data_IF_100887809986
#
_entry.id   IF_100887809986
#
_cell.length_a   1.000
_cell.length_b   1.000
_cell.length_c   1.000
_cell.angle_alpha   90.00
_cell.angle_beta   90.00
_cell.angle_gamma   90.00
#
_symmetry.space_group_name_H-M   'P 1'
#
loop_
_entity.id
_entity.type
_entity.pdbx_description
1 polymer ?
#
# COMPACT_ATOMS: atom_id res chain seq x y z
N UNK A 1 27.42 -1.53 -1.04
CA UNK A 1 25.87 -1.02 -0.80
C UNK A 1 25.29 -1.83 0.22
N UNK A 2 25.50 -3.03 0.74
CA UNK A 2 24.52 -3.94 1.64
C UNK A 2 25.06 -3.63 2.93
N UNK A 3 26.08 -2.90 3.54
CA UNK A 3 26.17 -2.67 5.08
C UNK A 3 25.47 -0.89 5.37
N UNK A 4 25.43 -0.32 4.06
CA UNK A 4 24.85 0.85 4.52
C UNK A 4 23.20 0.68 4.42
N UNK A 5 23.09 -0.55 3.70
CA UNK A 5 21.06 -0.74 4.03
C UNK A 5 20.98 -1.46 5.30
N UNK A 6 22.12 -2.41 5.43
CA UNK A 6 21.69 -3.14 7.03
C UNK A 6 21.91 -1.96 8.40
N UNK A 7 22.59 -1.31 7.97
CA UNK A 7 23.21 -0.40 9.26
C UNK A 7 21.57 0.55 9.28
N UNK A 8 21.58 0.96 8.06
CA UNK A 8 20.08 1.93 8.09
C UNK A 8 19.25 1.39 8.46
N UNK A 9 18.82 0.31 8.15
CA UNK A 9 17.49 -0.71 8.90
C UNK A 9 17.81 -0.53 9.99
N UNK A 10 18.98 -0.96 10.68
CA UNK A 10 19.13 -1.07 12.49
C UNK A 10 19.18 0.14 12.97
N UNK A 11 19.71 0.93 12.08
CA UNK A 11 18.94 2.60 12.63
C UNK A 11 17.50 2.87 13.26
N UNK A 12 16.63 2.66 12.03
CA UNK A 12 15.53 2.89 12.29
C UNK A 12 15.09 1.83 13.20
N UNK A 13 14.74 0.59 13.54
CA UNK A 13 14.71 -0.22 14.02
C UNK A 13 15.24 0.10 15.74
N UNK A 14 16.35 0.99 16.03
CA UNK A 14 16.79 1.37 17.23
C UNK A 14 15.98 2.80 17.74
N UNK A 15 15.56 3.93 16.49
CA UNK A 15 15.48 4.96 16.40
C UNK A 15 13.57 4.91 17.10
N UNK A 16 13.04 3.94 16.02
CA UNK A 16 11.52 3.78 16.46
C UNK A 16 11.19 2.96 17.83
N UNK A 17 12.26 2.45 18.32
CA UNK A 17 11.60 1.45 19.74
C UNK A 17 11.07 0.06 18.78
N UNK A 18 11.22 0.15 18.11
CA UNK A 18 10.38 -1.61 16.98
C UNK A 18 10.78 -2.45 18.06
N UNK A 19 12.09 -2.64 18.10
CA UNK A 19 12.85 -4.25 18.53
C UNK A 19 13.90 -3.60 19.71
N UNK A 20 13.80 -4.29 20.93
CA UNK A 20 15.36 -4.33 21.65
C UNK A 20 16.08 -4.82 21.14
N UNK A 21 17.37 -3.80 20.38
CA UNK A 21 18.39 -4.40 20.01
C UNK A 21 19.53 -3.64 21.36
N UNK A 22 20.47 -4.81 21.47
CA UNK A 22 21.94 -4.70 22.11
C UNK A 22 23.06 -4.48 21.73
N UNK A 23 23.74 -3.93 21.58
CA UNK A 23 24.97 -3.48 20.74
C UNK A 23 26.18 -3.76 21.59
N UNK A 24 27.19 -3.92 21.08
CA UNK A 24 28.88 -3.48 21.82
C UNK A 24 29.28 -4.38 21.18
N UNK A 25 30.78 -3.97 21.20
CA UNK A 25 32.16 -3.93 20.40
C UNK A 25 32.48 -5.27 20.98
N UNK A 26 32.70 -6.29 20.12
CA UNK A 26 32.66 -7.56 19.85
C UNK A 26 34.61 -7.96 20.36
N UNK A 27 35.49 -8.36 20.85
CA UNK A 27 36.76 -8.55 20.97
C UNK A 27 37.47 -8.76 19.42
N UNK A 28 36.55 -9.04 18.17
CA UNK A 28 37.02 -8.34 16.82
C UNK A 28 37.13 -7.00 16.11
N UNK A 29 36.73 -6.10 17.47
CA UNK A 29 36.42 -4.60 17.09
C UNK A 29 35.26 -4.31 16.26
N UNK A 30 34.57 -5.27 15.76
CA UNK A 30 33.11 -5.33 15.38
C UNK A 30 32.22 -4.77 16.29
N UNK A 31 31.00 -3.98 15.47
CA UNK A 31 30.07 -4.05 16.49
C UNK A 31 29.34 -5.27 16.45
N UNK A 32 28.62 -5.54 17.39
CA UNK A 32 28.03 -6.88 17.48
C UNK A 32 26.43 -6.22 18.15
N UNK A 33 25.52 -6.77 17.44
CA UNK A 33 24.10 -7.01 17.71
C UNK A 33 23.71 -8.04 18.09
N UNK A 34 22.85 -8.31 19.90
CA UNK A 34 22.10 -9.02 19.96
C UNK A 34 20.68 -8.58 19.75
N UNK A 35 20.14 -9.25 18.84
CA UNK A 35 18.60 -9.12 18.45
C UNK A 35 17.35 -10.04 19.51
N UNK A 36 16.94 -9.55 20.29
CA UNK A 36 15.77 -10.51 21.03
C UNK A 36 14.36 -10.80 20.21
N UNK A 37 13.78 -11.78 20.32
CA UNK A 37 12.38 -12.41 19.72
C UNK A 37 12.48 -11.55 18.05
N UNK A 38 13.19 -11.16 17.20
CA UNK A 38 13.18 -11.38 15.94
C UNK A 38 12.51 -12.83 15.16
N UNK A 39 13.04 -14.03 15.21
CA UNK A 39 12.44 -14.69 14.58
C UNK A 39 11.23 -15.19 15.14
N UNK A 40 10.86 -14.84 16.51
CA UNK A 40 9.62 -15.30 16.93
C UNK A 40 8.49 -14.46 16.70
N UNK A 41 8.70 -13.56 15.70
CA UNK A 41 8.08 -11.94 14.99
C UNK A 41 7.99 -12.34 13.78
N UNK A 42 8.87 -12.28 12.91
CA UNK A 42 8.45 -12.74 11.97
C UNK A 42 8.76 -13.85 11.10
N UNK A 43 9.10 -14.99 11.70
CA UNK A 43 8.75 -16.45 11.22
C UNK A 43 7.62 -16.35 11.04
N UNK A 44 6.67 -16.33 12.16
CA UNK A 44 5.05 -16.85 11.92
C UNK A 44 4.34 -15.63 11.01
N UNK A 45 4.85 -14.22 10.91
CA UNK A 45 4.01 -13.93 9.87
C UNK A 45 4.79 -14.05 8.49
N UNK A 46 5.91 -14.62 7.87
CA UNK A 46 6.30 -14.89 6.70
C UNK A 46 5.47 -16.21 6.37
N UNK A 47 5.45 -17.06 7.37
CA UNK A 47 4.58 -18.26 7.28
C UNK A 47 3.14 -18.16 6.65
N UNK A 48 2.88 -16.75 6.97
CA UNK A 48 1.37 -16.39 7.43
C UNK A 48 1.59 -16.01 5.36
N UNK A 49 2.27 -14.90 5.28
CA UNK A 49 2.38 -14.25 3.84
C UNK A 49 2.16 -15.24 3.21
N UNK A 50 3.67 -16.27 3.13
CA UNK A 50 3.81 -17.77 1.99
C UNK A 50 2.68 -17.86 1.79
N UNK A 51 1.24 -18.25 2.45
CA UNK A 51 0.39 -19.09 2.31
C UNK A 51 -0.76 -18.00 1.81
N UNK A 52 -1.05 -16.94 1.89
CA UNK A 52 -1.48 -15.77 1.28
C UNK A 52 -0.99 -15.43 -0.55
N UNK A 53 0.39 -15.14 -0.40
CA UNK A 53 1.05 -15.50 -1.67
C UNK A 53 0.87 -16.88 -2.54
N UNK A 54 0.77 -18.31 -2.12
CA UNK A 54 0.39 -19.33 -2.40
C UNK A 54 -1.02 -19.56 -3.06
N UNK A 55 -2.25 -19.10 -2.03
CA UNK A 55 -3.78 -18.72 -1.98
C UNK A 55 -3.92 -18.30 -3.59
N UNK A 56 -3.31 -16.97 -3.30
CA UNK A 56 -3.13 -15.38 -4.89
C UNK A 56 -2.62 -16.09 -5.82
N UNK A 57 -1.37 -16.71 -5.98
CA UNK A 57 -1.24 -17.16 -7.21
C UNK A 57 -2.13 -18.44 -7.74
N UNK A 58 -2.31 -19.46 -6.74
CA UNK A 58 -3.54 -20.36 -7.22
C UNK A 58 -4.68 -19.59 -7.90
N UNK A 59 -4.90 -18.37 -7.03
CA UNK A 59 -6.67 -18.13 -7.95
C UNK A 59 -5.75 -17.56 -9.50
N UNK A 60 -5.03 -16.74 -8.86
CA UNK A 60 -4.36 -15.84 -10.42
C UNK A 60 -3.77 -17.07 -11.53
N UNK A 61 -3.07 -18.11 -11.27
CA UNK A 61 -2.83 -19.61 -12.21
C UNK A 61 -4.05 -19.68 -13.49
N UNK A 62 -5.67 -19.83 -13.01
CA UNK A 62 -6.66 -19.76 -13.82
C UNK A 62 -6.36 -18.62 -14.86
N UNK A 63 -5.41 -17.68 -14.78
CA UNK A 63 -5.67 -16.50 -15.79
C UNK A 63 -4.21 -16.64 -16.55
N UNK A 64 -2.94 -17.66 -16.07
CA UNK A 64 -1.77 -17.35 -16.83
C UNK A 64 -2.08 -18.53 -18.35
N UNK A 65 -2.96 -18.88 -18.47
CA UNK A 65 -3.05 -19.45 -19.96
C UNK A 65 -4.00 -18.80 -20.61
N UNK A 66 -3.43 -17.36 -21.44
CA UNK A 66 -3.92 -16.63 -21.77
C UNK A 66 -4.77 -16.71 -23.46
N UNK A 67 -4.71 -18.20 -24.01
CA UNK A 67 -4.78 -18.70 -25.09
C UNK A 67 -6.12 -18.97 -25.29
N UNK A 68 -7.14 -18.35 -23.92
CA UNK A 68 -8.74 -18.36 -24.72
C UNK A 68 -9.43 -17.19 -24.22
N UNK A 69 -8.74 -16.24 -23.27
CA UNK A 69 -9.48 -14.97 -22.64
C UNK A 69 -8.78 -13.43 -22.89
N UNK A 70 -8.90 -13.08 -23.97
CA UNK A 70 -8.07 -11.94 -23.85
C UNK A 70 -8.89 -10.52 -22.84
N UNK A 71 -8.40 -10.82 -21.82
CA UNK A 71 -9.14 -9.78 -20.97
C UNK A 71 -8.62 -8.11 -20.96
N UNK A 72 -9.21 -7.57 -21.61
CA UNK A 72 -9.67 -6.14 -21.96
C UNK A 72 -9.41 -5.53 -20.37
N UNK A 73 -7.83 -4.87 -20.35
CA UNK A 73 -7.65 -4.47 -19.15
C UNK A 73 -8.48 -3.30 -19.19
N UNK A 74 -8.60 -2.79 -17.37
CA UNK A 74 -9.71 -1.44 -17.15
C UNK A 74 -8.74 -0.21 -17.76
N UNK A 75 -9.32 0.36 -18.40
CA UNK A 75 -9.19 2.00 -18.50
C UNK A 75 -8.76 2.73 -17.41
N UNK A 76 -7.51 3.66 -17.55
CA UNK A 76 -7.10 4.62 -16.57
C UNK A 76 -8.07 5.12 -15.93
N UNK A 77 -8.58 5.26 -15.05
CA UNK A 77 -9.49 5.97 -14.29
C UNK A 77 -8.82 7.61 -14.70
N UNK A 78 -10.34 8.50 -15.27
CA UNK A 78 -9.82 10.18 -15.89
C UNK A 78 -9.80 10.82 -14.48
N UNK A 79 -10.08 10.58 -13.77
CA UNK A 79 -9.72 11.24 -12.38
C UNK A 79 -7.96 10.95 -11.84
N UNK A 80 -7.56 10.09 -11.68
CA UNK A 80 -6.17 9.53 -12.03
C UNK A 80 -5.21 10.75 -12.93
N UNK A 81 -5.90 10.46 -14.13
CA UNK A 81 -5.28 11.16 -15.36
C UNK A 81 -5.41 12.27 -15.30
N UNK A 82 -6.28 12.86 -14.95
CA UNK A 82 -6.41 14.36 -14.64
C UNK A 82 -5.57 15.24 -13.66
N UNK A 83 -5.36 14.00 -12.54
CA UNK A 83 -5.23 14.69 -11.50
C UNK A 83 -3.00 14.51 -11.77
N UNK A 84 -2.50 13.44 -12.56
CA UNK A 84 -1.06 13.54 -13.06
C UNK A 84 -0.83 14.59 -13.89
N UNK A 85 -1.50 15.36 -15.01
CA UNK A 85 -2.29 16.38 -15.58
C UNK A 85 -1.81 17.48 -14.63
N UNK A 86 -2.43 17.80 -13.08
CA UNK A 86 -2.28 18.74 -12.74
C UNK A 86 -0.92 18.84 -11.58
N UNK A 87 -0.12 18.18 -11.61
CA UNK A 87 0.58 17.68 -10.57
C UNK A 87 2.02 17.92 -11.10
N UNK A 88 1.80 17.35 -12.16
CA UNK A 88 3.44 16.69 -13.27
C UNK A 88 3.04 17.40 -14.53
N UNK A 89 1.86 18.17 -15.06
CA UNK A 89 1.83 18.75 -16.04
C UNK A 89 1.92 18.19 -17.77
N UNK A 90 1.54 16.54 -17.17
CA UNK A 90 1.53 15.13 -18.43
C UNK A 90 0.57 14.24 -17.56
N UNK A 91 -0.36 13.55 -18.43
CA UNK A 91 -1.41 12.27 -17.54
C UNK A 91 -0.60 11.40 -17.52
N UNK A 92 -0.94 10.48 -16.94
CA UNK A 92 -0.88 8.66 -16.44
C UNK A 92 -0.75 8.37 -17.80
N UNK A 93 -1.47 8.31 -18.63
CA UNK A 93 -1.69 7.53 -19.94
C UNK A 93 -0.46 8.05 -20.68
N UNK A 94 0.00 9.05 -20.45
CA UNK A 94 1.27 9.75 -21.55
C UNK A 94 2.32 9.77 -21.33
N UNK A 95 2.18 9.28 -19.51
CA UNK A 95 3.93 8.40 -18.89
C UNK A 95 3.74 7.43 -19.73
N UNK A 96 2.55 6.60 -19.33
CA UNK A 96 2.67 5.34 -19.74
C UNK A 96 2.77 4.87 -21.68
N UNK A 97 2.10 5.59 -22.19
CA UNK A 97 2.64 5.93 -23.62
C UNK A 97 4.35 6.24 -24.21
N UNK A 98 4.82 7.49 -23.11
CA UNK A 98 6.43 7.38 -22.82
C UNK A 98 7.12 5.91 -22.82
N UNK A 99 6.92 5.96 -21.58
CA UNK A 99 7.45 4.35 -21.17
C UNK A 99 7.38 3.21 -22.64
N UNK A 100 6.02 3.13 -23.24
CA UNK A 100 6.50 2.22 -24.20
C UNK A 100 7.33 2.51 -25.04
N UNK A 101 7.00 3.85 -25.45
CA UNK A 101 8.03 4.15 -26.61
C UNK A 101 9.52 4.01 -26.58
N UNK A 102 10.16 4.27 -24.95
CA UNK A 102 10.96 3.88 -24.97
C UNK A 102 11.57 2.12 -24.72
N UNK A 103 10.59 1.17 -24.36
CA UNK A 103 10.63 -0.06 -24.62
C UNK A 103 10.86 -0.77 -26.34
N UNK A 104 10.13 0.04 -26.96
CA UNK A 104 9.78 -0.18 -28.72
C UNK A 104 11.00 0.10 -29.13
N UNK A 105 11.83 1.35 -28.69
CA UNK A 105 13.06 1.56 -28.82
C UNK A 105 14.00 1.46 -28.68
N UNK A 106 13.98 0.52 -27.30
CA UNK A 106 14.81 0.05 -26.51
C UNK A 106 15.03 -1.58 -26.88
N UNK A 107 14.09 -2.35 -27.56
CA UNK A 107 14.00 -3.75 -27.67
C UNK A 107 14.25 -3.97 -29.11
N UNK A 108 14.79 -2.81 -30.02
CA UNK A 108 15.05 -2.81 -31.04
C UNK A 108 16.73 -2.63 -31.05
N UNK A 109 17.58 -2.62 -30.27
CA UNK A 109 19.06 -2.20 -29.77
C UNK A 109 19.61 -3.72 -29.55
N UNK A 110 20.60 -3.58 -30.20
CA UNK A 110 21.74 -4.81 -30.51
C UNK A 110 22.60 -4.89 -28.85
N UNK A 111 22.55 -3.96 -27.62
CA UNK A 111 22.95 -3.44 -26.19
C UNK A 111 22.09 -3.90 -25.37
N UNK A 112 22.42 -4.55 -24.23
CA UNK A 112 21.48 -4.39 -23.11
C UNK A 112 21.10 -3.59 -22.46
N UNK A 113 21.38 -1.78 -23.02
CA UNK A 113 20.73 -0.52 -22.96
C UNK A 113 20.91 0.14 -24.01
N UNK A 114 20.15 1.50 -23.96
CA UNK A 114 20.02 2.03 -25.09
C UNK A 114 20.41 3.18 -24.77
N UNK A 115 20.49 4.27 -25.34
CA UNK A 115 20.91 5.89 -25.79
C UNK A 115 20.85 6.31 -26.26
N UNK A 116 20.05 7.51 -26.21
CA UNK A 116 20.31 8.92 -27.34
C UNK A 116 20.67 10.01 -26.81
N UNK A 117 20.49 11.34 -27.38
CA UNK A 117 20.52 12.85 -27.34
C UNK A 117 19.35 12.99 -27.31
N UNK A 118 18.77 13.66 -26.18
CA UNK A 118 17.41 14.17 -25.80
C UNK A 118 16.58 14.72 -27.37
N UNK A 119 17.06 15.50 -27.85
CA UNK A 119 16.94 15.90 -29.24
C UNK A 119 16.57 14.76 -30.12
N UNK A 120 17.23 13.77 -30.25
CA UNK A 120 17.12 12.52 -30.78
C UNK A 120 16.17 11.49 -30.12
N UNK A 121 15.83 11.49 -29.31
CA UNK A 121 15.42 10.38 -28.24
C UNK A 121 13.53 11.06 -28.79
N UNK A 122 13.35 12.14 -28.76
CA UNK A 122 12.22 12.90 -28.85
C UNK A 122 11.81 12.78 -30.32
N UNK A 123 12.98 12.62 -31.25
CA UNK A 123 12.65 12.51 -32.66
C UNK A 123 11.74 10.75 -32.95
N UNK A 124 12.74 10.02 -31.97
CA UNK A 124 12.49 8.77 -32.59
C UNK A 124 11.34 8.08 -31.23
N UNK A 125 11.00 8.45 -30.55
CA UNK A 125 9.58 8.34 -29.51
C UNK A 125 8.36 8.82 -30.38
N UNK A 126 8.74 9.96 -31.24
CA UNK A 126 7.32 10.76 -31.72
C UNK A 126 6.99 9.74 -33.52
N UNK A 127 7.91 8.81 -33.22
CA UNK A 127 7.40 7.89 -34.73
C UNK A 127 7.28 6.67 -34.16
N UNK A 128 7.23 6.00 -33.34
CA UNK A 128 6.73 5.18 -32.45
C UNK A 128 5.45 5.17 -31.90
N UNK A 129 5.05 6.23 -30.88
CA UNK A 129 3.87 6.61 -30.39
C UNK A 129 3.55 7.76 -30.77
N UNK A 130 1.87 8.10 -30.01
CA UNK A 130 1.29 9.41 -29.90
C UNK A 130 2.54 10.70 -30.27
N UNK A 131 2.35 11.58 -31.03
CA UNK A 131 3.60 12.20 -31.09
C UNK A 131 3.28 13.54 -29.38
N UNK A 132 4.28 14.06 -28.81
CA UNK A 132 4.48 14.62 -27.99
C UNK A 132 4.81 16.20 -28.55
N UNK A 133 4.25 17.10 -28.06
CA UNK A 133 4.54 18.53 -27.80
C UNK A 133 5.37 18.68 -27.06
N UNK A 134 6.56 19.75 -27.09
CA UNK A 134 7.82 20.23 -26.56
C UNK A 134 7.26 20.55 -24.85
N UNK A 135 6.32 20.55 -24.47
CA UNK A 135 5.71 21.22 -23.24
C UNK A 135 5.42 19.23 -22.78
N UNK A 136 4.62 18.94 -23.07
CA UNK A 136 4.19 17.57 -22.74
C UNK A 136 5.42 16.33 -22.68
N UNK A 137 6.47 16.67 -23.96
CA UNK A 137 7.75 15.42 -23.92
C UNK A 137 8.52 16.26 -22.58
N UNK A 138 8.98 17.68 -22.25
CA UNK A 138 9.63 17.92 -21.36
C UNK A 138 9.33 17.44 -19.86
N UNK A 139 8.06 17.54 -19.71
CA UNK A 139 6.96 17.16 -18.72
C UNK A 139 7.39 15.80 -17.71
N UNK A 140 7.35 14.58 -19.53
CA UNK A 140 7.62 13.12 -19.33
C UNK A 140 9.18 13.19 -18.92
N UNK A 141 10.41 13.58 -19.60
CA UNK A 141 11.38 13.62 -19.05
C UNK A 141 11.80 13.74 -17.85
N UNK A 142 10.87 15.12 -17.41
CA UNK A 142 11.37 15.23 -16.09
C UNK A 142 10.82 14.27 -14.82
N UNK A 143 9.72 14.00 -15.12
CA UNK A 143 9.17 13.26 -14.34
C UNK A 143 9.72 11.63 -14.15
N UNK A 144 9.97 10.70 -15.51
CA UNK A 144 10.93 9.53 -15.79
C UNK A 144 12.63 9.74 -15.59
N UNK A 145 13.17 10.52 -15.21
CA UNK A 145 14.96 11.19 -15.74
C UNK A 145 15.60 11.58 -13.98
N UNK A 146 16.70 10.68 -13.85
CA UNK A 146 17.56 11.32 -13.22
C UNK A 146 18.48 12.08 -13.86
N UNK A 147 18.87 13.33 -13.25
CA UNK A 147 19.59 14.09 -13.43
C UNK A 147 20.56 14.23 -12.42
N UNK A 148 22.13 14.76 -13.10
CA UNK A 148 23.09 15.03 -11.83
C UNK A 148 22.69 15.93 -11.41
N UNK A 149 22.97 15.64 -9.73
CA UNK A 149 23.11 16.27 -9.06
C UNK A 149 23.92 16.35 -8.24
N UNK A 150 25.04 15.34 -8.71
CA UNK A 150 26.54 15.80 -7.80
C UNK A 150 26.69 14.97 -6.65
N UNK A 151 26.58 15.01 -5.54
CA UNK A 151 26.93 14.23 -4.33
C UNK A 151 25.16 13.70 -3.58
N UNK A 152 25.54 12.33 -3.39
CA UNK A 152 24.49 11.75 -2.85
C UNK A 152 23.65 12.04 -1.43
N UNK A 153 24.10 12.67 -0.93
CA UNK A 153 23.68 13.73 0.24
C UNK A 153 22.83 14.68 0.00
N UNK A 154 23.56 15.40 -1.58
CA UNK A 154 22.83 16.85 -2.22
C UNK A 154 21.13 16.28 -2.36
N UNK A 155 20.43 16.83 -1.35
CA UNK A 155 19.10 17.06 -1.67
C UNK A 155 18.64 17.47 -2.66
N UNK A 156 17.73 17.36 -3.86
CA UNK A 156 17.26 18.03 -5.04
C UNK A 156 16.39 18.72 -4.15
N UNK A 157 15.70 20.15 -4.99
CA UNK A 157 14.58 20.75 -4.59
C UNK A 157 13.56 20.38 -4.75
N UNK A 158 12.45 20.27 -3.74
CA UNK A 158 11.02 19.31 -4.08
C UNK A 158 10.57 17.85 -3.43
N UNK A 159 12.45 17.54 -3.04
CA UNK A 159 13.07 16.28 -2.43
C UNK A 159 13.09 16.38 -0.85
N UNK A 160 12.95 14.87 -0.22
CA UNK A 160 13.61 15.02 1.12
C UNK A 160 14.51 14.06 1.54
N UNK A 161 15.30 14.10 2.67
CA UNK A 161 15.86 13.01 3.05
C UNK A 161 15.54 11.56 2.93
N UNK A 162 14.62 11.32 3.26
CA UNK A 162 13.97 9.92 2.39
C UNK A 162 14.27 9.89 1.24
N UNK A 163 14.30 10.36 -0.20
CA UNK A 163 14.11 9.64 -1.46
C UNK A 163 15.98 9.78 -1.36
N UNK A 164 17.00 10.11 -0.51
CA UNK A 164 18.40 9.98 -0.88
C UNK A 164 18.48 8.89 -0.10
N UNK A 165 17.90 8.09 0.94
CA UNK A 165 19.05 7.37 2.14
C UNK A 165 18.38 5.64 1.16
N UNK A 166 19.45 5.44 0.85
CA UNK A 166 19.06 3.81 -0.12
C UNK A 166 18.53 2.63 0.65
N UNK A 167 18.43 2.69 1.63
CA UNK A 167 17.57 1.76 2.45
C UNK A 167 16.11 1.52 2.55
N UNK A 168 15.47 2.90 1.96
CA UNK A 168 14.28 3.45 2.52
C UNK A 168 13.72 2.40 0.92
N UNK A 169 12.76 2.06 0.56
CA UNK A 169 11.54 1.66 -0.16
C UNK A 169 11.24 3.16 -0.85
N UNK A 170 10.54 3.35 -1.45
CA UNK A 170 9.83 4.03 -1.98
C UNK A 170 10.27 5.78 -2.69
N UNK A 171 11.63 5.83 -2.98
CA UNK A 171 12.67 6.99 -3.21
C UNK A 171 11.78 7.79 -4.42
N UNK A 172 11.62 8.71 -4.50
CA UNK A 172 11.27 9.29 -5.70
C UNK A 172 12.10 9.24 -6.71
N UNK A 173 13.41 9.30 -6.26
CA UNK A 173 14.76 9.39 -6.65
C UNK A 173 15.51 7.89 -6.99
N UNK A 174 14.73 6.64 -7.03
CA UNK A 174 15.26 5.48 -7.25
C UNK A 174 14.99 5.16 -8.46
N UNK A 175 15.85 4.16 -9.22
CA UNK A 175 15.61 3.91 -10.51
C UNK A 175 14.28 2.91 -10.85
N UNK A 176 13.33 2.88 -10.55
CA UNK A 176 11.96 2.01 -10.08
C UNK A 176 11.31 3.51 -10.71
N UNK A 177 11.28 4.69 -10.19
CA UNK A 177 10.74 5.67 -10.08
C UNK A 177 11.18 6.30 -11.47
N UNK A 178 12.86 6.97 -11.40
CA UNK A 178 13.04 7.57 -12.81
C UNK A 178 14.08 6.42 -13.47
N UNK A 179 13.62 5.54 -14.46
CA UNK A 179 14.39 4.90 -14.98
C UNK A 179 15.38 5.02 -16.22
N UNK A 180 15.02 6.84 -16.75
CA UNK A 180 16.11 7.39 -17.54
C UNK A 180 17.13 8.01 -16.48
N UNK A 181 18.73 7.58 -17.08
CA UNK A 181 19.55 8.43 -16.74
C UNK A 181 20.28 9.68 -17.43
N UNK A 182 20.19 10.54 -17.18
CA UNK A 182 20.63 11.90 -18.08
C UNK A 182 22.18 11.76 -17.76
N UNK A 183 23.30 12.11 -18.88
CA UNK A 183 24.58 12.40 -19.04
C UNK A 183 24.78 13.91 -19.41
N UNK A 184 25.55 14.38 -18.82
CA UNK A 184 26.53 15.42 -20.04
C UNK A 184 26.88 15.50 -21.23
N UNK A 185 26.22 16.00 -22.04
CA UNK A 185 27.01 15.45 -23.43
C UNK A 185 28.28 16.72 -23.47
N UNK A 186 29.32 16.02 -23.97
CA UNK A 186 30.36 17.39 -23.67
C UNK A 186 30.67 17.99 -24.54
N UNK A 187 29.81 17.86 -26.25
CA UNK A 187 29.95 18.68 -27.88
C UNK A 187 28.46 19.55 -27.12
N UNK A 188 27.48 18.94 -26.80
CA UNK A 188 26.19 20.15 -26.47
C UNK A 188 25.57 20.01 -24.99
N UNK A 189 25.89 20.99 -24.28
CA UNK A 189 25.40 20.99 -22.90
C UNK A 189 24.03 20.62 -22.67
N UNK A 190 23.32 21.31 -23.55
CA UNK A 190 21.70 21.75 -23.64
C UNK A 190 21.01 20.22 -24.55
N UNK A 191 22.14 19.42 -25.02
CA UNK A 191 21.23 18.37 -25.47
C UNK A 191 22.37 16.63 -24.80
N UNK A 192 21.68 16.72 -23.18
CA UNK A 192 22.10 15.47 -22.69
C UNK A 192 22.01 14.08 -23.61
N UNK A 193 22.82 13.27 -23.29
CA UNK A 193 22.55 12.14 -23.36
C UNK A 193 21.60 11.19 -22.82
N UNK A 194 20.88 10.33 -22.78
CA UNK A 194 19.53 9.99 -22.19
C UNK A 194 19.80 8.31 -22.31
N UNK A 195 20.13 7.40 -21.01
CA UNK A 195 20.39 5.85 -21.06
C UNK A 195 19.16 5.48 -20.33
N UNK A 196 18.77 4.97 -21.26
CA UNK A 196 17.82 3.67 -20.41
C UNK A 196 18.10 2.05 -20.73
N UNK A 197 17.56 1.27 -19.93
CA UNK A 197 17.12 -0.48 -20.35
C UNK A 197 15.82 -1.30 -20.37
N UNK A 198 15.23 -1.45 -21.44
CA UNK A 198 13.93 -1.95 -21.96
C UNK A 198 13.42 -2.49 -20.83
N UNK A 199 13.91 -3.11 -19.70
CA UNK A 199 13.75 -4.31 -18.93
C UNK A 199 13.28 -2.91 -17.89
N UNK A 200 14.24 -2.20 -17.86
CA UNK A 200 13.90 -1.48 -16.11
C UNK A 200 13.05 -0.43 -16.30
N UNK A 201 12.51 0.17 -18.18
CA UNK A 201 11.49 0.93 -17.84
C UNK A 201 9.96 0.57 -17.72
N UNK A 202 9.88 -1.22 -18.51
CA UNK A 202 9.10 -1.99 -17.78
C UNK A 202 8.89 -2.32 -16.76
N UNK A 203 9.70 -2.66 -15.56
CA UNK A 203 9.76 -2.57 -14.25
C UNK A 203 9.14 -1.32 -13.66
N UNK A 204 9.83 -0.15 -14.51
CA UNK A 204 9.22 1.60 -14.12
C UNK A 204 7.51 1.47 -14.09
N UNK A 205 7.17 1.02 -14.93
CA UNK A 205 5.65 0.90 -15.21
C UNK A 205 4.81 -0.19 -14.01
N UNK A 206 5.16 -0.81 -14.57
CA UNK A 206 4.91 -1.95 -13.54
C UNK A 206 4.49 -1.54 -11.58
N UNK A 207 5.72 -0.92 -11.41
CA UNK A 207 6.06 -0.55 -9.65
C UNK A 207 5.37 0.93 -9.92
N UNK A 208 5.09 1.82 -10.44
CA UNK A 208 4.10 2.79 -10.82
C UNK A 208 2.60 2.19 -10.38
N UNK A 209 2.50 1.35 -11.41
CA UNK A 209 0.99 1.03 -11.44
C UNK A 209 0.85 0.48 -10.11
N UNK A 210 1.90 -0.40 -9.24
CA UNK A 210 1.96 -0.98 -7.94
C UNK A 210 1.45 -0.01 -7.17
N UNK A 211 2.51 1.05 -6.87
CA UNK A 211 2.06 2.26 -6.18
C UNK A 211 1.03 3.30 -5.89
N UNK A 212 0.54 3.39 -7.11
CA UNK A 212 -0.94 3.93 -7.32
C UNK A 212 -1.78 3.32 -7.06
N UNK A 213 -2.10 1.88 -6.86
CA UNK A 213 -3.16 0.87 -6.94
C UNK A 213 -3.19 0.09 -5.46
N UNK A 214 -1.76 0.26 -4.73
CA UNK A 214 -1.13 0.34 -3.33
C UNK A 214 -1.60 1.60 -2.33
N UNK A 215 -2.00 2.59 -3.37
CA UNK A 215 -1.67 3.95 -2.38
C UNK A 215 -0.43 4.26 -1.92
N UNK A 216 0.35 3.86 -2.48
CA UNK A 216 1.82 3.84 -1.70
C UNK A 216 2.80 4.90 -2.78
N UNK A 217 2.25 5.88 -3.75
CA UNK A 217 2.82 6.40 -4.31
C UNK A 217 3.10 7.79 -3.37
N UNK A 218 4.25 8.21 -3.35
CA UNK A 218 4.49 9.61 -2.55
C UNK A 218 4.45 10.47 -3.95
N UNK A 219 3.59 11.61 -3.53
CA UNK A 219 3.68 12.91 -4.61
C UNK A 219 3.62 13.86 -3.17
N UNK A 220 3.52 15.15 -3.72
CA UNK A 220 3.15 16.80 -2.65
C UNK A 220 1.81 16.14 -2.41
N UNK A 221 1.54 16.68 -0.74
CA UNK A 221 0.68 16.42 0.16
C UNK A 221 -0.45 17.24 -0.41
N UNK A 222 -0.30 18.18 -0.79
CA UNK A 222 -1.38 19.08 -1.51
C UNK A 222 -1.55 18.89 -3.09
N UNK A 223 -1.31 17.80 -3.54
CA UNK A 223 -1.26 17.11 -5.07
C UNK A 223 -2.55 17.11 -5.03
N UNK A 224 -3.02 16.99 -6.30
CA UNK A 224 -4.42 16.33 -6.97
C UNK A 224 -3.93 14.78 -7.02
N UNK A 225 -3.13 14.28 -7.07
CA UNK A 225 -2.82 12.93 -7.30
C UNK A 225 -3.20 11.84 -5.97
N UNK A 226 -2.28 12.75 -4.81
CA UNK A 226 -3.08 12.33 -3.92
C UNK A 226 -4.61 12.45 -3.26
N UNK A 227 -5.40 12.97 -3.47
CA UNK A 227 -6.25 12.80 -3.54
C UNK A 227 -7.07 11.77 -4.36
N UNK A 228 -6.46 11.92 -5.38
CA UNK A 228 -7.32 10.74 -6.22
C UNK A 228 -6.85 9.19 -5.99
N UNK A 229 -5.84 9.12 -5.33
CA UNK A 229 -5.50 7.89 -4.70
C UNK A 229 -6.40 7.95 -3.73
N UNK A 230 -6.69 8.51 -3.14
CA UNK A 230 -7.57 8.37 -1.47
C UNK A 230 -8.90 7.85 -1.97
N UNK A 231 -9.49 8.36 -2.84
CA UNK A 231 -10.46 7.86 -3.90
C UNK A 231 -10.65 5.96 -3.98
N UNK A 232 -9.36 5.88 -4.72
CA UNK A 232 -8.53 4.34 -5.02
C UNK A 232 -8.72 3.85 -4.13
N UNK A 233 -7.99 4.49 -2.47
CA UNK A 233 -8.02 3.83 -1.54
C UNK A 233 -9.70 3.61 -0.63
N UNK A 234 -10.65 4.38 -0.56
CA UNK A 234 -11.85 4.56 -0.09
C UNK A 234 -12.51 2.93 -0.72
N UNK A 235 -12.57 3.21 -2.52
CA UNK A 235 -13.16 2.00 -3.36
C UNK A 235 -12.26 0.54 -2.69
N UNK A 236 -11.22 0.15 -2.50
CA UNK A 236 -10.63 -0.68 -2.03
C UNK A 236 -10.71 -1.43 -0.33
N UNK A 237 -11.24 -0.18 0.74
CA UNK A 237 -11.82 -0.19 0.95
C UNK A 237 -13.26 -1.18 1.45
N UNK A 238 -13.82 -0.28 0.62
CA UNK A 238 -15.50 -0.49 0.51
C UNK A 238 -15.85 -2.24 -0.35
N UNK A 239 -14.60 -2.18 -1.17
CA UNK A 239 -14.67 -3.96 -1.57
C UNK A 239 -14.35 -4.86 -0.90
N UNK A 240 -13.20 -4.50 0.03
CA UNK A 240 -13.20 -5.25 1.31
C UNK A 240 -14.46 -5.34 2.09
N UNK A 241 -15.43 -4.41 2.44
CA UNK A 241 -16.49 -4.63 3.49
C UNK A 241 -17.57 -5.24 2.53
N UNK A 242 -17.86 -4.96 1.21
CA UNK A 242 -18.20 -6.00 0.01
C UNK A 242 -17.91 -7.48 0.27
N UNK A 243 -17.12 -7.78 0.34
CA UNK A 243 -16.04 -9.22 0.07
C UNK A 243 -16.29 -9.97 1.28
N UNK A 244 -16.02 -9.30 2.64
CA UNK A 244 -16.53 -10.10 3.74
C UNK A 244 -18.10 -10.11 4.12
N UNK A 245 -19.02 -8.78 3.62
CA UNK A 245 -20.02 -9.34 3.94
C UNK A 245 -20.49 -10.50 3.03
N UNK A 246 -20.18 -10.66 1.73
CA UNK A 246 -20.62 -11.69 1.34
C UNK A 246 -20.71 -13.12 1.65
N UNK A 247 -19.31 -12.94 2.15
CA UNK A 247 -18.88 -14.05 2.19
C UNK A 247 -19.51 -14.85 4.06
N UNK A 248 -19.94 -13.56 4.83
CA UNK A 248 -20.32 -14.35 5.60
C UNK A 248 -21.81 -14.32 5.68
N UNK A 249 -22.71 -14.24 4.68
CA UNK A 249 -24.09 -13.80 4.33
C UNK A 249 -24.56 -15.63 4.87
N UNK A 250 -25.34 -15.81 5.57
CA UNK A 250 -26.07 -17.42 6.13
C UNK A 250 -27.42 -16.69 6.86
N UNK A 251 -28.34 -17.97 6.72
CA UNK A 251 -29.47 -17.31 6.70
C UNK A 251 -29.82 -17.08 8.37
N UNK A 252 -29.24 -17.70 9.11
CA UNK A 252 -29.12 -17.73 10.63
C UNK A 252 -28.70 -16.15 11.52
N UNK A 253 -27.49 -15.65 10.50
CA UNK A 253 -27.01 -14.40 10.55
C UNK A 253 -28.20 -12.85 10.52
N UNK A 254 -28.09 -12.14 11.18
CA UNK A 254 -28.35 -10.79 10.96
C UNK A 254 -26.87 -10.23 10.51
N UNK A 255 -26.79 -9.38 9.36
CA UNK A 255 -25.77 -8.90 8.89
C UNK A 255 -26.16 -7.32 8.25
N UNK A 256 -25.47 -6.53 8.67
CA UNK A 256 -25.12 -4.77 8.19
C UNK A 256 -24.58 -4.10 8.23
N UNK A 257 -24.14 -3.47 7.50
CA UNK A 257 -22.95 -2.66 7.13
C UNK A 257 -22.71 -1.13 7.22
N UNK A 258 -21.85 -0.67 7.68
CA UNK A 258 -22.06 1.04 7.44
C UNK A 258 -23.11 1.68 8.75
N UNK A 259 -22.66 0.47 9.84
CA UNK A 259 -24.00 0.76 11.04
C UNK A 259 -23.23 2.30 12.03
N UNK A 260 -23.88 3.09 11.64
CA UNK A 260 -23.65 4.72 12.30
C UNK A 260 -23.94 4.75 13.85
N UNK A 261 -23.04 5.31 14.82
CA UNK A 261 -23.34 5.41 15.82
C UNK A 261 -23.03 7.21 16.39
N UNK A 262 -23.99 7.62 16.38
CA UNK A 262 -23.64 9.23 16.11
C UNK A 262 -24.98 9.82 16.66
N UNK A 263 -25.13 11.42 16.92
CA UNK A 263 -25.79 12.44 17.82
C UNK A 263 -27.58 11.87 17.01
N UNK A 264 -26.93 11.61 15.69
CA UNK A 264 -28.21 11.78 14.97
C UNK A 264 -29.02 10.57 14.73
N UNK A 265 -27.96 9.23 14.66
CA UNK A 265 -28.93 8.38 14.00
C UNK A 265 -29.77 7.22 15.12
N UNK A 266 -30.19 6.18 14.55
CA UNK A 266 -31.02 5.41 15.45
C UNK A 266 -30.41 4.78 16.37
N UNK A 267 -28.98 4.27 16.50
CA UNK A 267 -27.97 4.19 17.68
C UNK A 267 -27.25 5.15 17.87
N UNK A 268 -28.47 6.31 18.88
CA UNK A 268 -27.85 7.23 19.27
C UNK A 268 -26.97 7.16 20.20
N UNK A 269 -25.91 8.33 20.12
CA UNK A 269 -24.56 8.51 21.20
C UNK A 269 -24.73 9.95 21.47
N UNK A 270 -24.11 9.96 23.10
CA UNK A 270 -23.69 11.81 22.98
C UNK A 270 -22.99 12.34 21.97
N UNK A 271 -21.97 12.08 21.47
CA UNK A 271 -21.48 12.30 20.35
C UNK A 271 -21.29 10.94 19.11
N UNK A 272 -20.28 11.85 17.85
CA UNK A 272 -19.81 10.98 16.90
C UNK A 272 -19.08 9.88 17.26
N UNK A 273 -19.00 8.79 17.09
CA UNK A 273 -18.27 7.90 17.20
C UNK A 273 -17.86 6.64 16.16
N UNK A 274 -18.29 7.81 15.04
CA UNK A 274 -18.06 6.89 13.59
C UNK A 274 -19.24 5.43 13.68
N UNK A 275 -19.09 4.88 12.85
CA UNK A 275 -19.71 3.37 12.28
C UNK A 275 -18.96 2.44 12.74
N UNK A 276 -19.69 0.99 12.30
CA UNK A 276 -19.48 -0.22 12.44
C UNK A 276 -19.63 -0.28 10.55
N UNK A 277 -18.10 -0.53 10.34
CA UNK A 277 -18.05 -1.68 8.89
C UNK A 277 -18.73 -2.73 8.54
N UNK A 278 -19.15 -3.21 9.24
CA UNK A 278 -19.94 -4.72 9.22
C UNK A 278 -20.04 -5.17 10.93
N UNK A 279 -21.81 -5.16 11.12
CA UNK A 279 -22.21 -5.77 12.52
C UNK A 279 -22.77 -7.09 12.07
N UNK A 280 -22.34 -8.38 12.56
CA UNK A 280 -23.27 -9.67 12.61
C UNK A 280 -23.68 -9.72 13.54
N UNK A 281 -24.88 -10.05 13.66
CA UNK A 281 -25.82 -10.82 14.90
C UNK A 281 -26.17 -12.19 14.68
N UNK A 282 -25.25 -13.14 16.03
CA UNK A 282 -25.43 -14.52 15.47
C UNK A 282 -25.88 -14.80 16.56
N UNK A 283 -27.52 -15.00 15.99
CA UNK A 283 -28.65 -15.51 17.05
C UNK A 283 -28.39 -16.84 17.63
N UNK A 284 -28.03 -17.69 16.96
CA UNK A 284 -27.81 -19.32 17.61
C UNK A 284 -26.78 -19.36 18.80
N UNK A 285 -25.57 -18.54 18.36
CA UNK A 285 -24.63 -18.34 19.67
C UNK A 285 -24.80 -17.26 20.71
N UNK A 286 -25.43 -16.16 20.83
CA UNK A 286 -26.18 -15.27 21.49
C UNK A 286 -24.82 -14.36 21.25
N UNK A 287 -24.10 -13.68 20.30
CA UNK A 287 -23.14 -13.37 20.10
C UNK A 287 -23.00 -11.64 19.38
N UNK A 288 -22.45 -10.60 19.08
CA UNK A 288 -22.59 -9.59 18.47
C UNK A 288 -21.65 -9.34 17.83
N UNK A 289 -20.75 -9.83 16.62
CA UNK A 289 -19.53 -8.95 16.18
C UNK A 289 -19.81 -7.72 15.67
N UNK A 290 -19.10 -6.96 16.37
CA UNK A 290 -18.11 -5.96 15.68
C UNK A 290 -17.22 -5.49 14.58
N UNK A 291 -17.34 -5.85 13.35
CA UNK A 291 -15.87 -5.80 12.37
C UNK A 291 -15.72 -4.61 12.18
N UNK A 292 -14.39 -4.08 11.85
CA UNK A 292 -13.87 -2.98 11.28
C UNK A 292 -12.79 -3.34 10.48
N UNK A 293 -13.05 -3.30 9.45
CA UNK A 293 -12.42 -3.64 7.86
C UNK A 293 -10.94 -2.71 7.43
N UNK A 294 -9.95 -3.04 7.02
CA UNK A 294 -9.13 -2.18 6.47
C UNK A 294 -7.91 -2.91 5.61
N UNK A 295 -8.40 -2.12 4.45
CA UNK A 295 -7.35 -2.86 3.48
C UNK A 295 -5.96 -1.77 3.58
N UNK A 296 -5.27 -2.46 4.35
CA UNK A 296 -3.83 -2.10 4.14
C UNK A 296 -3.10 -2.70 3.11
N UNK A 297 -2.30 -2.53 2.47
CA UNK A 297 -0.77 -3.53 2.23
C UNK A 297 -0.07 -3.60 3.07
N UNK A 298 0.54 -4.76 3.04
CA UNK A 298 2.00 -5.17 4.13
C UNK A 298 2.77 -4.21 4.00
N UNK A 299 3.53 -3.83 4.82
CA UNK A 299 4.88 -3.36 5.67
C UNK A 299 5.85 -4.31 4.99
N UNK A 300 6.53 -4.19 3.86
CA UNK A 300 7.51 -4.80 3.42
C UNK A 300 9.47 -4.12 4.06
N UNK A 301 9.61 -3.28 4.63
CA UNK A 301 10.41 -2.62 5.77
C UNK A 301 10.13 -1.56 6.56
N UNK A 302 11.07 -1.92 7.78
CA UNK A 302 11.35 -1.26 8.95
C UNK A 302 10.34 -0.02 8.88
N UNK A 303 10.70 0.86 8.03
CA UNK A 303 10.34 1.84 8.16
C UNK A 303 8.50 2.29 7.77
N UNK A 304 8.29 1.43 6.66
CA UNK A 304 6.82 1.11 6.89
C UNK A 304 6.24 0.37 7.95
N UNK A 305 6.78 -0.91 8.20
CA UNK A 305 6.41 -0.97 10.06
C UNK A 305 6.08 -0.24 10.63
N UNK A 306 6.90 0.78 10.86
CA UNK A 306 6.35 2.13 11.68
C UNK A 306 5.59 2.94 11.75
N UNK A 307 5.44 3.32 10.12
CA UNK A 307 4.32 4.09 9.78
C UNK A 307 2.75 3.41 9.81
N UNK A 308 2.65 1.83 9.61
CA UNK A 308 1.88 0.77 10.24
C UNK A 308 1.74 0.99 11.40
N UNK A 309 2.27 0.57 12.77
CA UNK A 309 2.10 1.13 14.04
C UNK A 309 1.56 2.59 13.87
N UNK A 310 1.64 3.56 13.39
CA UNK A 310 1.49 4.86 14.06
C UNK A 310 -0.06 4.96 13.44
N UNK A 311 -0.27 4.58 12.06
CA UNK A 311 -1.88 4.62 11.95
C UNK A 311 -2.74 3.99 12.96
N UNK A 312 -2.07 2.82 12.97
CA UNK A 312 -2.92 1.76 13.77
C UNK A 312 -3.09 2.41 15.73
N UNK A 313 -2.18 2.75 16.08
CA UNK A 313 -2.11 3.25 17.52
C UNK A 313 -2.06 5.24 17.78
N UNK A 314 -0.87 6.11 16.84
CA UNK A 314 -1.03 7.30 17.30
C UNK A 314 -2.49 8.05 16.31
N UNK A 315 -2.97 7.50 15.08
CA UNK A 315 -4.09 7.81 14.34
C UNK A 315 -5.48 7.45 14.99
N UNK A 316 -5.56 6.53 16.01
CA UNK A 316 -6.34 5.87 16.90
C UNK A 316 -7.35 4.97 16.28
N UNK A 317 -6.94 4.12 15.88
CA UNK A 317 -7.98 3.43 14.86
C UNK A 317 -7.98 2.58 15.69
N UNK A 318 -7.40 1.73 16.52
CA UNK A 318 -7.62 0.75 17.64
C UNK A 318 -8.57 1.61 18.59
N UNK A 319 -8.27 2.76 18.66
CA UNK A 319 -8.86 3.44 20.51
C UNK A 319 -10.59 3.27 19.41
N UNK A 320 -10.43 3.73 18.49
CA UNK A 320 -11.90 3.90 17.80
C UNK A 320 -13.07 3.11 17.72
N UNK A 321 -12.05 1.88 17.84
CA UNK A 321 -12.87 0.86 18.07
C UNK A 321 -13.05 -0.17 19.27
N UNK A 322 -11.88 0.33 19.91
CA UNK A 322 -12.42 0.61 21.29
C UNK A 322 -13.15 0.58 22.14
N UNK A 323 -13.75 2.08 21.95
CA UNK A 323 -14.65 2.88 22.04
C UNK A 323 -16.21 2.79 21.35
N UNK A 324 -15.94 2.26 20.13
CA UNK A 324 -17.50 1.90 19.73
C UNK A 324 -17.88 0.08 20.09
N UNK A 325 -16.82 -0.82 20.29
CA UNK A 325 -16.78 -2.37 21.55
C UNK A 325 -17.27 -1.85 22.41
N UNK A 326 -16.79 -0.89 23.92
CA UNK A 326 -17.48 -0.48 24.90
C UNK A 326 -19.12 0.58 24.46
N UNK A 327 -19.37 1.19 23.66
CA UNK A 327 -20.61 1.80 23.70
C UNK A 327 -21.69 0.69 22.96
N UNK A 328 -21.41 -0.28 22.35
CA UNK A 328 -22.05 -1.44 21.70
C UNK A 328 -22.80 -2.48 23.27
N UNK A 329 -21.60 -2.45 23.92
CA UNK A 329 -21.54 -3.64 25.22
C UNK A 329 -22.73 -2.47 26.06
N UNK A 330 -22.89 -1.11 26.15
CA UNK A 330 -23.55 -0.68 27.15
C UNK A 330 -24.70 -0.11 26.76
N UNK A 331 -25.21 -0.53 25.26
CA UNK A 331 -26.44 -0.19 24.22
C UNK A 331 -27.00 -1.25 23.84
N UNK A 332 -27.05 -2.42 24.41
CA UNK A 332 -27.16 -3.91 23.64
C UNK A 332 -28.63 -3.09 23.22
N UNK A 333 -29.86 -2.61 24.28
CA UNK A 333 -31.30 -2.19 24.27
C UNK A 333 -31.48 -1.22 22.81
N UNK A 334 -30.86 -0.54 22.72
CA UNK A 334 -30.94 -0.14 21.44
C UNK A 334 -30.56 -0.16 20.29
N UNK A 335 -29.50 -1.06 20.11
CA UNK A 335 -29.24 -2.64 19.51
C UNK A 335 -30.09 -3.06 18.82
N UNK A 336 -30.70 -3.77 19.89
CA UNK A 336 -32.00 -4.53 20.11
C UNK A 336 -33.61 -4.50 19.22
N UNK A 337 -33.89 -2.80 19.64
CA UNK A 337 -34.91 -1.68 19.56
C UNK A 337 -34.54 -1.91 17.78
N UNK A 338 -33.15 -1.43 17.17
CA UNK A 338 -33.02 -1.53 16.15
C UNK A 338 -33.47 -2.41 14.80
N UNK A 339 -33.09 -4.11 15.37
CA UNK A 339 -32.99 -5.27 14.62
C UNK A 339 -34.25 -5.67 15.21
N UNK A 340 -34.94 -5.30 15.95
CA UNK A 340 -36.59 -5.88 16.63
C UNK A 340 -35.98 -7.45 17.17
N UNK A 341 -35.05 -7.16 18.13
CA UNK A 341 -34.71 -8.33 18.74
C UNK A 341 -34.40 -8.20 19.85
N UNK A 342 -34.45 -9.04 20.87
CA UNK A 342 -33.93 -8.95 22.42
C UNK A 342 -32.76 -10.04 22.73
N UNK A 343 -31.86 -8.69 22.68
CA UNK A 343 -29.99 -8.62 22.69
C UNK A 343 -29.83 -9.03 24.41
N UNK A 344 -30.58 -9.10 25.01
CA UNK A 344 -30.25 -9.24 26.47
C UNK A 344 -29.21 -10.83 26.85
N UNK A 345 -28.15 -10.26 27.48
CA UNK A 345 -27.15 -11.69 27.60
C UNK A 345 -26.33 -12.03 26.58
N UNK A 346 -26.69 -11.33 25.32
CA UNK A 346 -25.35 -11.24 24.54
C UNK A 346 -24.38 -11.08 24.30
N UNK A 347 -22.80 -11.62 24.16
CA UNK A 347 -21.81 -11.11 24.33
C UNK A 347 -21.59 -10.30 22.69
N UNK A 348 -20.70 -9.14 22.91
CA UNK A 348 -20.31 -8.38 22.17
C UNK A 348 -18.83 -9.12 21.88
N UNK A 349 -18.60 -8.85 20.83
CA UNK A 349 -16.79 -9.18 20.35
C UNK A 349 -16.18 -8.54 19.05
N UNK A 350 -15.50 -7.40 19.53
CA UNK A 350 -15.14 -6.64 17.99
C UNK A 350 -13.45 -7.31 17.61
N UNK A 351 -13.74 -7.01 16.01
CA UNK A 351 -12.51 -7.73 15.65
C UNK A 351 -12.28 -6.71 14.48
N UNK A 352 -10.69 -6.50 14.30
CA UNK A 352 -9.76 -6.08 12.81
C UNK A 352 -9.96 -6.56 12.24
N UNK A 353 -10.47 -6.82 10.73
CA UNK A 353 -10.26 -7.46 9.53
C UNK A 353 -9.45 -7.10 8.90
N UNK A 354 -8.60 -7.61 8.41
CA UNK A 354 -7.59 -6.70 7.53
C UNK A 354 -7.88 -7.54 6.03
N UNK A 355 -7.31 -6.56 5.05
CA UNK A 355 -7.27 -7.57 3.70
C UNK A 355 -6.17 -8.82 3.53
N UNK A 356 -5.22 -8.49 3.96
CA UNK A 356 -3.78 -9.27 4.06
C UNK A 356 -3.58 -9.24 5.34
N UNK A 357 -2.43 -10.13 5.81
CA UNK A 357 -2.29 -10.19 7.38
C UNK A 357 -0.77 -9.32 7.52
N UNK A 358 -0.52 -8.60 8.70
CA UNK A 358 -0.14 -7.74 9.35
C UNK A 358 0.85 -8.18 10.33
N UNK A 359 2.40 -6.97 10.02
CA UNK A 359 3.06 -7.37 11.03
C UNK A 359 2.67 -6.89 12.68
N UNK A 360 1.84 -6.05 12.70
CA UNK A 360 1.47 -5.71 14.29
C UNK A 360 1.25 -6.57 14.97
N UNK A 361 0.17 -7.61 14.48
CA UNK A 361 -0.47 -8.58 15.74
C UNK A 361 0.89 -9.55 16.29
N UNK A 362 2.12 -9.48 15.41
CA UNK A 362 3.22 -10.48 15.69
C UNK A 362 3.50 -9.30 16.64
N UNK A 363 4.09 -8.03 16.16
CA UNK A 363 4.85 -7.50 17.20
C UNK A 363 4.37 -7.07 18.52
N UNK A 364 2.68 -6.86 18.80
CA UNK A 364 2.40 -6.62 19.79
C UNK A 364 1.41 -7.23 20.50
N UNK A 365 1.33 -8.57 19.95
CA UNK A 365 0.68 -10.13 20.86
C UNK A 365 -0.12 -10.01 21.58
N UNK A 366 0.72 -9.39 22.83
CA UNK A 366 0.35 -9.19 24.51
C UNK A 366 -0.31 -7.87 24.45
N UNK A 367 -0.08 -6.85 23.57
CA UNK A 367 -0.64 -5.55 24.09
C UNK A 367 -2.33 -4.63 23.23
N UNK A 368 -2.49 -5.81 21.85
CA UNK A 368 -3.74 -5.29 21.39
C UNK A 368 -5.00 -5.33 22.02
N UNK A 369 -6.23 -4.40 22.08
CA UNK A 369 -6.92 -4.91 23.05
C UNK A 369 -8.23 -5.63 22.31
N UNK A 370 -7.76 -5.66 20.98
CA UNK A 370 -8.89 -6.00 19.82
C UNK A 370 -7.84 -7.27 18.60
N UNK A 371 -8.47 -8.58 19.07
CA UNK A 371 -8.19 -9.22 17.73
C UNK A 371 -7.73 -8.77 16.45
N UNK A 372 -7.29 -9.50 15.63
CA UNK A 372 -6.85 -8.93 14.17
C UNK A 372 -7.49 -10.35 13.31
N UNK A 373 -8.10 -10.83 12.35
CA UNK A 373 -8.31 -11.59 11.57
C UNK A 373 -8.31 -11.05 9.47
N UNK A 374 -7.53 -12.20 8.82
CA UNK A 374 -7.91 -11.81 7.58
C UNK A 374 -8.45 -11.88 6.45
N UNK A 375 -8.65 -11.44 5.13
CA UNK A 375 -9.94 -11.76 4.13
C UNK A 375 -9.56 -13.19 3.96
N UNK A 376 -8.14 -13.42 4.26
CA UNK A 376 -7.95 -15.18 3.85
C UNK A 376 -8.73 -16.12 4.87
N UNK A 377 -8.23 -15.64 6.25
CA UNK A 377 -8.75 -16.68 7.49
C UNK A 377 -10.43 -16.69 6.86
N UNK A 378 -11.05 -15.47 6.82
CA UNK A 378 -12.44 -15.49 6.49
C UNK A 378 -12.87 -16.31 5.37
N UNK A 379 -12.43 -15.79 4.36
CA UNK A 379 -12.57 -16.72 2.75
C UNK A 379 -12.84 -17.98 3.13
N UNK A 380 -11.46 -18.60 3.81
CA UNK A 380 -11.30 -20.21 3.75
C UNK A 380 -12.69 -20.76 5.10
N UNK A 381 -12.70 -20.01 5.85
CA UNK A 381 -13.72 -20.53 7.43
C UNK A 381 -14.61 -19.95 7.63
N UNK A 382 -15.57 -18.62 6.88
CA UNK A 382 -16.80 -18.31 6.99
C UNK A 382 -16.43 -17.54 8.53
N UNK A 383 -17.67 -17.41 9.64
CA UNK A 383 -17.94 -17.16 10.65
C UNK A 383 -17.33 -17.79 11.70
N UNK A 384 -16.84 -19.22 11.13
CA UNK A 384 -16.53 -20.08 12.11
C UNK A 384 -14.69 -19.36 12.52
N UNK A 385 -14.38 -18.26 11.67
CA UNK A 385 -12.59 -17.67 12.04
C UNK A 385 -13.00 -17.49 13.21
N UNK A 386 -14.50 -16.65 13.18
CA UNK A 386 -14.33 -15.92 14.75
C UNK A 386 -14.28 -16.75 16.36
N UNK A 387 -14.62 -18.19 15.85
CA UNK A 387 -14.48 -18.92 17.03
C UNK A 387 -13.33 -18.95 17.61
N UNK A 388 -12.18 -18.94 16.87
CA UNK A 388 -10.52 -19.31 17.18
C UNK A 388 -10.29 -18.21 17.53
N UNK A 389 -10.93 -16.78 18.30
CA UNK A 389 -10.73 -15.79 18.73
C UNK A 389 -10.95 -15.63 20.39
#
# INVERSE_FOLDING_TARGET
MDRVITWGSIGDQVKYNLFDIKMGILPSERVGLEKTNIKEVFDPYYHSKTKEDVTDAIKAYQQVFPQRNPSKGKDTPSALDRAFLSDFGISFDRICEFIEGLAIIGIQQTTSFSFLDIKQLKTEINKVITPFDDSEFDNAVNYLTLFKRGKIEKIPEGYESFDISPWRFNRRLSLLRKPIVAFENVADKKNPIMYWGFRQVLSSRIYLADQITSGRLKVSESGQVIKAMGKLAQERGDSLVSKIFKKLQSKDLIIDTEVEINTKSQLLADKDLGDIDILVIDKSKNIIYSLECKSMSPSRNIKEMVEELNKLFEDRWIDKHVVRDTWIKNNLNLLGAKYKIDLTGFLVKSIFVTQEDMLTPYLKKGVLPIPFVTSYEIEENGINTFDLL
#
